data_IF_923531568930
#
_entry.id   IF_923531568930
#
_cell.length_a   1.000
_cell.length_b   1.000
_cell.length_c   1.000
_cell.angle_alpha   90.00
_cell.angle_beta   90.00
_cell.angle_gamma   90.00
#
_symmetry.space_group_name_H-M   'P 1'
#
loop_
_entity.id
_entity.type
_entity.pdbx_description
1 polymer ?
#
# COMPACT_ATOMS: atom_id res chain seq x y z
N UNK A 1 19.32 -17.83 -25.82
CA UNK A 1 19.02 -16.79 -25.18
C UNK A 1 18.27 -17.78 -23.99
N UNK A 2 19.29 -18.69 -23.32
CA UNK A 2 19.25 -19.12 -21.91
C UNK A 2 20.27 -18.69 -21.39
N UNK A 3 21.67 -18.31 -21.34
CA UNK A 3 22.84 -18.36 -20.99
C UNK A 3 22.89 -17.06 -19.73
N UNK A 4 22.19 -15.95 -20.81
CA UNK A 4 22.26 -14.85 -20.20
C UNK A 4 20.79 -14.47 -19.13
N UNK A 5 19.98 -15.50 -18.87
CA UNK A 5 18.59 -15.75 -17.34
C UNK A 5 19.28 -16.15 -16.12
N UNK A 6 20.60 -17.20 -16.43
CA UNK A 6 20.90 -17.53 -15.47
C UNK A 6 21.73 -17.27 -14.54
N UNK A 7 22.88 -16.03 -15.62
CA UNK A 7 23.49 -15.24 -14.59
C UNK A 7 22.83 -14.01 -14.29
N UNK A 8 21.67 -13.81 -14.37
CA UNK A 8 21.02 -12.38 -13.62
C UNK A 8 20.31 -12.69 -12.48
N UNK A 9 19.98 -14.27 -12.70
CA UNK A 9 19.29 -14.60 -11.38
C UNK A 9 20.25 -15.07 -10.03
N UNK A 10 21.38 -15.47 -10.44
CA UNK A 10 22.23 -15.92 -9.88
C UNK A 10 22.34 -14.16 -9.00
N UNK A 11 22.51 -12.98 -9.57
CA UNK A 11 23.41 -12.03 -9.30
C UNK A 11 22.18 -11.87 -8.35
N UNK A 12 20.55 -11.65 -8.80
CA UNK A 12 19.27 -11.69 -7.90
C UNK A 12 19.75 -12.17 -6.98
N UNK A 13 19.44 -13.66 -6.42
CA UNK A 13 19.61 -14.41 -5.05
C UNK A 13 20.81 -14.04 -4.34
N UNK A 14 21.63 -12.64 -4.46
CA UNK A 14 22.77 -12.42 -3.62
C UNK A 14 22.56 -11.12 -3.17
N UNK A 15 21.15 -10.41 -3.31
CA UNK A 15 20.60 -9.35 -2.60
C UNK A 15 19.32 -9.59 -1.80
N UNK A 16 18.36 -10.65 -2.66
CA UNK A 16 17.19 -10.54 -1.88
C UNK A 16 16.85 -12.30 -1.69
N UNK A 17 16.39 -12.90 -0.42
CA UNK A 17 15.86 -14.22 -0.53
C UNK A 17 14.32 -15.08 -0.65
N UNK A 18 14.87 -15.43 -1.35
CA UNK A 18 13.39 -15.83 -2.27
C UNK A 18 13.13 -17.27 -1.00
N UNK A 19 11.93 -17.32 -0.88
CA UNK A 19 11.43 -18.73 0.25
C UNK A 19 9.85 -18.88 0.33
N UNK A 20 9.66 -19.56 -0.26
CA UNK A 20 8.00 -19.92 -0.42
C UNK A 20 7.46 -18.86 -1.83
N UNK A 21 8.09 -18.37 -2.86
CA UNK A 21 8.08 -17.68 -4.08
C UNK A 21 7.90 -16.45 -3.59
N UNK A 22 8.25 -15.86 -2.33
CA UNK A 22 8.01 -14.48 -1.11
C UNK A 22 9.64 -13.92 -1.67
N UNK A 23 9.64 -12.24 -1.49
CA UNK A 23 10.71 -11.50 -1.76
C UNK A 23 10.82 -11.38 -0.31
N UNK A 24 12.79 -11.60 0.65
CA UNK A 24 12.70 -10.85 1.18
C UNK A 24 13.86 -10.06 1.65
N UNK A 25 14.09 -8.88 1.31
CA UNK A 25 15.18 -7.69 1.38
C UNK A 25 15.68 -7.09 2.64
N UNK A 26 16.21 -7.89 3.11
CA UNK A 26 16.49 -7.09 4.99
C UNK A 26 17.95 -5.78 4.67
N UNK A 27 18.02 -5.72 3.35
CA UNK A 27 19.07 -4.83 3.70
C UNK A 27 19.14 -3.27 2.59
N UNK A 28 18.70 -3.75 1.21
CA UNK A 28 18.55 -3.26 0.42
C UNK A 28 17.68 -1.85 0.53
N UNK A 29 18.22 -0.75 -0.30
CA UNK A 29 17.39 0.62 -0.16
C UNK A 29 16.66 0.73 -1.57
N UNK A 30 16.65 0.02 -2.24
CA UNK A 30 16.45 0.24 -3.92
C UNK A 30 15.96 -0.98 -3.63
N UNK A 31 14.70 -1.01 -5.48
CA UNK A 31 14.70 -1.81 -6.00
C UNK A 31 15.04 -1.57 -7.35
N UNK A 32 15.93 -2.21 -8.10
CA UNK A 32 16.16 -1.79 -8.86
C UNK A 32 15.33 -1.76 -10.61
N UNK A 33 15.91 -1.44 -11.22
CA UNK A 33 14.96 -1.05 -12.76
C UNK A 33 14.60 -3.05 -13.14
N UNK A 34 13.57 -3.07 -13.18
CA UNK A 34 13.27 -4.38 -13.96
C UNK A 34 13.36 -5.59 -12.98
N UNK A 35 13.70 -5.61 -11.56
CA UNK A 35 14.35 -6.27 -10.68
C UNK A 35 12.87 -7.48 -10.47
N UNK A 36 11.57 -7.26 -10.37
CA UNK A 36 10.89 -8.24 -9.73
C UNK A 36 9.83 -8.13 -11.59
N UNK A 37 9.99 -7.83 -12.75
CA UNK A 37 9.05 -7.67 -13.91
C UNK A 37 8.81 -9.03 -13.92
N UNK A 38 7.30 -8.83 -14.12
CA UNK A 38 6.17 -10.11 -14.31
C UNK A 38 6.50 -11.17 -12.91
N UNK A 39 6.77 -10.89 -12.44
CA UNK A 39 6.88 -12.12 -11.43
C UNK A 39 6.15 -12.31 -10.55
N UNK A 40 5.89 -13.74 -9.83
CA UNK A 40 4.44 -14.30 -9.63
C UNK A 40 4.40 -14.42 -7.92
N UNK A 41 5.30 -13.43 -7.22
CA UNK A 41 5.19 -13.47 -5.70
C UNK A 41 4.11 -12.92 -5.27
N UNK A 42 3.42 -13.97 -4.13
CA UNK A 42 2.28 -12.64 -3.08
C UNK A 42 2.80 -11.61 -2.45
N UNK A 43 3.56 -12.23 -1.80
CA UNK A 43 4.68 -11.04 -0.29
C UNK A 43 5.82 -10.39 -0.50
N UNK A 44 5.89 -9.42 -0.39
CA UNK A 44 6.97 -8.65 -0.95
C UNK A 44 7.75 -8.07 0.21
N UNK A 45 8.99 -8.75 1.25
CA UNK A 45 9.29 -8.19 2.61
C UNK A 45 10.28 -7.43 2.44
N UNK A 46 10.30 -6.02 2.27
CA UNK A 46 11.80 -5.26 1.98
C UNK A 46 11.60 -3.76 3.10
N UNK A 47 11.72 -3.84 4.38
CA UNK A 47 11.13 -3.20 5.22
C UNK A 47 12.40 -2.08 5.20
N UNK A 48 13.63 -1.82 4.58
CA UNK A 48 14.45 -0.99 4.22
C UNK A 48 14.29 0.10 3.28
N UNK A 49 13.33 -0.54 1.99
CA UNK A 49 13.51 0.04 0.51
C UNK A 49 12.70 1.27 0.54
N UNK A 50 13.68 2.06 0.37
CA UNK A 50 13.19 3.62 -0.02
C UNK A 50 12.73 3.95 -1.66
N UNK A 51 13.20 3.55 -2.82
CA UNK A 51 12.93 4.11 -3.85
C UNK A 51 12.45 2.37 -4.58
N UNK A 52 12.33 2.25 -5.21
CA UNK A 52 11.29 1.11 -6.26
C UNK A 52 11.84 2.07 -7.83
N UNK A 53 12.45 1.54 -8.05
CA UNK A 53 13.28 2.10 -9.35
C UNK A 53 12.14 1.63 -10.54
N UNK A 54 11.66 2.76 -11.80
CA UNK A 54 11.39 2.26 -13.24
C UNK A 54 11.06 0.75 -12.81
N UNK A 55 9.84 0.28 -13.37
CA UNK A 55 9.22 -0.86 -13.55
C UNK A 55 9.99 -2.26 -12.73
N UNK A 56 10.01 -1.64 -11.16
CA UNK A 56 10.97 -2.62 -10.45
C UNK A 56 9.74 -4.22 -10.25
N UNK A 57 8.64 -3.67 -9.94
CA UNK A 57 7.40 -4.95 -10.01
C UNK A 57 6.52 -4.75 -10.73
N UNK A 58 6.75 -3.75 -11.75
CA UNK A 58 5.81 -4.34 -13.17
C UNK A 58 5.18 -5.35 -13.56
N UNK A 59 3.97 -5.17 -13.94
CA UNK A 59 2.85 -6.56 -13.61
C UNK A 59 3.03 -7.99 -12.78
N UNK A 60 3.63 -7.69 -11.65
CA UNK A 60 3.60 -8.47 -9.93
C UNK A 60 2.35 -8.89 -10.39
N UNK A 61 1.38 -9.61 -11.03
CA UNK A 61 -0.07 -9.77 -10.97
C UNK A 61 -0.63 -10.69 -9.71
N UNK A 62 0.11 -11.53 -8.96
CA UNK A 62 -0.27 -12.15 -7.80
C UNK A 62 0.01 -11.67 -6.24
N UNK A 63 0.90 -10.45 -7.00
CA UNK A 63 1.53 -9.58 -5.29
C UNK A 63 0.15 -8.98 -4.70
N UNK A 64 0.00 -9.26 -3.29
CA UNK A 64 -1.10 -9.28 -3.11
C UNK A 64 -0.74 -7.87 -1.79
N UNK A 65 0.63 -7.93 -1.57
CA UNK A 65 1.35 -6.68 -0.26
C UNK A 65 3.08 -6.89 -0.64
N UNK A 66 3.27 -5.55 -0.58
CA UNK A 66 4.47 -5.26 0.02
C UNK A 66 4.60 -4.21 1.14
N UNK A 67 6.07 -4.46 1.82
CA UNK A 67 5.82 -4.87 2.93
C UNK A 67 7.48 -3.84 2.62
N UNK A 68 7.12 -2.03 3.24
CA UNK A 68 8.05 -1.34 3.48
C UNK A 68 8.20 -0.64 4.54
N UNK A 69 8.98 -0.07 5.03
CA UNK A 69 8.63 1.04 6.64
C UNK A 69 9.15 2.40 6.08
N UNK A 70 10.14 2.54 5.01
CA UNK A 70 10.80 3.59 4.51
C UNK A 70 10.65 3.84 2.96
N UNK A 71 9.26 3.50 2.35
CA UNK A 71 9.25 3.84 0.86
C UNK A 71 8.80 5.49 0.95
N UNK A 72 9.80 5.76 0.09
CA UNK A 72 9.78 7.39 -0.06
C UNK A 72 9.44 8.19 -1.45
N UNK A 73 9.53 6.71 -2.52
CA UNK A 73 9.51 7.66 -4.08
C UNK A 73 9.43 6.43 -4.71
N UNK A 74 8.11 6.67 -5.73
CA UNK A 74 8.08 4.89 -7.00
C UNK A 74 8.20 5.45 -8.13
N UNK A 75 9.28 5.28 -9.10
CA UNK A 75 9.41 5.83 -9.89
C UNK A 75 8.09 4.95 -10.92
N UNK A 76 8.66 5.71 -12.92
CA UNK A 76 7.60 5.15 -13.34
C UNK A 76 7.60 3.92 -13.57
N UNK A 77 5.91 3.83 -13.29
CA UNK A 77 5.83 1.96 -14.06
C UNK A 77 5.72 1.18 -12.70
N UNK A 78 6.74 1.72 -11.32
CA UNK A 78 6.58 1.17 -10.41
C UNK A 78 6.46 -0.42 -9.73
N UNK A 79 4.95 -0.23 -9.67
CA UNK A 79 3.86 -0.84 -9.52
C UNK A 79 2.93 -1.25 -11.07
N UNK A 80 3.26 -0.75 -11.75
CA UNK A 80 1.94 -0.83 -12.64
C UNK A 80 1.88 -2.31 -13.14
N UNK A 81 0.08 -2.42 -13.35
CA UNK A 81 -0.42 -3.42 -13.52
C UNK A 81 -0.23 -4.84 -12.36
N UNK A 82 -0.15 -4.14 -11.06
CA UNK A 82 -0.09 -5.66 -9.64
C UNK A 82 -1.51 -5.09 -9.20
N UNK A 83 -2.44 -6.08 -10.44
CA UNK A 83 -3.91 -5.89 -10.28
C UNK A 83 -4.39 -7.23 -9.28
N UNK A 84 -3.48 -7.84 -8.39
CA UNK A 84 -3.72 -8.41 -7.19
C UNK A 84 -3.59 -7.56 -5.74
N UNK A 85 -2.73 -6.28 -5.86
CA UNK A 85 -1.96 -5.83 -4.56
C UNK A 85 -3.31 -5.07 -3.52
N UNK A 86 -3.18 -5.21 -2.61
CA UNK A 86 -3.90 -5.26 -1.68
C UNK A 86 -3.91 -4.13 -0.84
N UNK A 87 -2.15 -4.12 -0.51
CA UNK A 87 -1.49 -3.08 0.36
C UNK A 87 -0.32 -2.67 -0.07
N UNK A 88 -0.41 -1.53 -0.11
CA UNK A 88 1.16 -0.94 -0.59
C UNK A 88 1.27 0.26 0.68
N UNK A 89 2.34 0.18 1.54
CA UNK A 89 2.62 1.30 2.57
C UNK A 89 3.38 2.90 2.06
N UNK A 90 1.95 3.18 1.34
CA UNK A 90 2.08 4.64 0.90
C UNK A 90 2.38 5.69 2.10
N UNK A 91 2.63 6.00 3.33
CA UNK A 91 2.42 6.98 4.27
C UNK A 91 3.85 7.69 4.05
N UNK A 92 5.16 7.36 4.08
CA UNK A 92 6.20 8.30 3.28
C UNK A 92 6.49 8.56 2.04
N UNK A 93 5.92 8.29 1.27
CA UNK A 93 5.83 8.55 -0.08
C UNK A 93 5.53 10.07 -0.26
N UNK A 94 6.60 10.76 -0.55
CA UNK A 94 6.78 11.70 -1.25
C UNK A 94 6.93 12.13 -2.89
N UNK A 95 7.07 11.03 -3.87
CA UNK A 95 7.43 11.67 -4.76
C UNK A 95 6.64 10.48 -5.51
N UNK A 96 5.75 10.39 -6.56
CA UNK A 96 5.39 9.37 -7.46
C UNK A 96 5.52 10.08 -9.19
N UNK A 97 5.92 9.19 -9.89
CA UNK A 97 6.49 9.34 -11.29
C UNK A 97 4.88 8.98 -12.48
N UNK A 98 4.81 8.76 -13.64
CA UNK A 98 4.32 8.83 -14.34
C UNK A 98 3.79 7.02 -14.12
N UNK A 99 2.50 6.47 -14.07
CA UNK A 99 2.08 5.05 -13.96
C UNK A 99 2.45 4.27 -12.87
N UNK A 100 3.50 4.99 -12.13
CA UNK A 100 3.48 4.34 -10.45
C UNK A 100 2.80 3.17 -9.90
N UNK A 101 1.99 3.55 -9.66
CA UNK A 101 0.63 2.41 -9.41
C UNK A 101 -0.58 2.32 -10.23
N UNK A 102 -0.61 2.69 -11.63
CA UNK A 102 -1.27 2.28 -12.59
C UNK A 102 -1.94 0.80 -12.76
N UNK A 103 -3.29 0.61 -13.17
CA UNK A 103 -3.72 -0.84 -12.51
C UNK A 103 -4.07 -1.63 -11.83
N UNK A 104 -3.87 -0.82 -10.87
CA UNK A 104 -3.47 -1.85 -9.40
C UNK A 104 -5.06 -1.68 -8.89
N UNK A 105 -6.05 -2.67 -9.17
CA UNK A 105 -7.67 -2.80 -9.13
C UNK A 105 -7.97 -3.48 -8.06
N UNK A 106 -7.08 -3.95 -7.26
CA UNK A 106 -7.38 -4.51 -5.78
C UNK A 106 -7.24 -3.49 -4.38
N UNK A 107 -6.51 -2.28 -4.86
CA UNK A 107 -5.88 -1.41 -3.78
C UNK A 107 -7.75 -1.08 -2.87
N UNK A 108 -7.65 -0.62 -2.22
CA UNK A 108 -9.17 0.30 -2.23
C UNK A 108 -8.82 1.67 -1.24
N UNK A 109 -7.94 1.35 -0.35
CA UNK A 109 -7.27 2.80 0.71
C UNK A 109 -5.83 2.68 0.05
N UNK A 110 -5.74 3.97 0.14
CA UNK A 110 -4.19 4.50 0.08
C UNK A 110 -3.91 5.41 1.31
N UNK A 111 -2.70 5.96 2.00
CA UNK A 111 -2.46 7.11 2.53
C UNK A 111 -1.11 7.80 2.08
N UNK A 112 -1.04 8.69 2.12
CA UNK A 112 0.18 9.37 1.50
C UNK A 112 0.47 10.63 2.49
N UNK A 113 0.85 10.02 3.31
CA UNK A 113 1.00 11.77 4.89
C UNK A 113 1.87 12.85 4.29
N UNK A 114 2.55 12.33 3.71
CA UNK A 114 4.17 13.08 2.79
C UNK A 114 3.94 13.86 1.47
N UNK A 115 2.66 13.24 0.37
CA UNK A 115 2.95 13.25 -0.59
C UNK A 115 2.42 15.30 -0.81
N UNK A 116 3.06 15.99 -1.85
CA UNK A 116 2.75 17.18 -2.21
C UNK A 116 1.71 17.62 -3.23
N UNK A 117 2.46 16.29 -4.97
CA UNK A 117 1.64 16.18 -5.58
C UNK A 117 1.42 14.74 -6.14
N UNK A 118 0.07 14.76 -6.94
CA UNK A 118 0.23 13.65 -7.80
C UNK A 118 -0.62 13.96 -9.38
N UNK A 119 0.28 13.83 -10.18
CA UNK A 119 0.56 13.66 -11.28
C UNK A 119 -0.32 12.75 -12.15
N UNK A 120 -1.04 13.22 -13.36
CA UNK A 120 -1.61 12.42 -14.57
C UNK A 120 -1.06 10.84 -14.75
N UNK A 121 -2.29 10.27 -14.76
CA UNK A 121 -2.21 9.07 -14.58
C UNK A 121 -1.47 7.69 -13.59
N UNK A 122 -1.31 8.40 -12.50
CA UNK A 122 -0.11 8.09 -11.38
C UNK A 122 -1.49 6.97 -10.66
N UNK A 123 -2.37 6.65 -10.93
CA UNK A 123 -3.59 6.12 -10.48
C UNK A 123 -4.71 5.22 -11.63
N UNK A 124 -4.15 5.47 -12.68
CA UNK A 124 -4.76 5.40 -14.22
C UNK A 124 -5.20 3.63 -13.81
N UNK A 125 -6.80 3.74 -14.37
CA UNK A 125 -7.80 2.35 -14.32
C UNK A 125 -7.41 1.77 -12.23
N UNK A 126 -7.29 2.36 -11.79
CA UNK A 126 -7.06 1.78 -10.36
C UNK A 126 -8.78 1.99 -9.53
N UNK A 127 -9.20 0.87 -10.40
CA UNK A 127 -10.79 1.21 -10.22
C UNK A 127 -11.39 0.90 -8.27
N UNK A 128 -10.37 -0.19 -7.75
CA UNK A 128 -10.87 -0.53 -6.26
C UNK A 128 -10.67 0.42 -5.23
N UNK A 129 -10.04 1.74 -5.65
CA UNK A 129 -9.89 2.91 -5.34
C UNK A 129 -10.68 3.56 -4.54
N UNK A 130 -10.89 3.67 -3.40
CA UNK A 130 -12.18 4.28 -2.61
C UNK A 130 -11.53 5.52 -2.49
N UNK A 131 -10.49 5.76 -1.42
CA UNK A 131 -10.15 6.31 -0.27
C UNK A 131 -8.99 6.98 -0.69
N UNK A 132 -8.75 8.11 -0.69
CA UNK A 132 -6.89 8.39 -0.66
C UNK A 132 -6.74 9.45 0.48
N UNK A 133 -6.09 9.30 1.12
CA UNK A 133 -5.80 9.91 2.36
C UNK A 133 -4.12 10.48 2.27
N UNK A 134 -4.47 12.06 2.32
CA UNK A 134 -3.29 13.01 1.88
C UNK A 134 -3.24 14.48 2.61
N UNK A 135 -2.93 14.32 3.52
CA UNK A 135 -3.07 15.76 4.66
C UNK A 135 -2.25 16.87 4.04
N UNK A 136 -1.45 16.62 3.61
CA UNK A 136 -0.10 17.29 2.88
C UNK A 136 0.19 17.83 1.03
N UNK A 137 -1.01 17.25 0.66
CA UNK A 137 -1.84 17.44 -0.75
C UNK A 137 -1.81 18.59 -0.85
N UNK A 138 -0.93 19.19 -2.13
CA UNK A 138 -1.66 20.67 -2.78
C UNK A 138 -1.41 20.72 -4.08
N UNK A 139 -1.09 19.57 -4.83
CA UNK A 139 -1.65 19.70 -6.34
C UNK A 139 -2.41 18.57 -6.60
N UNK A 140 -3.34 18.62 -7.52
CA UNK A 140 -3.50 17.76 -8.22
C UNK A 140 -3.20 17.86 -9.70
N UNK A 141 -3.36 17.32 -10.65
CA UNK A 141 -2.99 17.53 -12.08
C UNK A 141 -3.69 16.56 -12.39
N UNK A 142 -4.75 17.99 -13.76
CA UNK A 142 -5.77 17.75 -14.41
C UNK A 142 -5.87 16.67 -15.04
N UNK A 143 -6.85 15.25 -15.07
CA UNK A 143 -6.13 13.64 -15.78
C UNK A 143 -5.59 12.54 -14.32
N UNK A 144 -5.44 13.19 -12.95
CA UNK A 144 -5.20 12.27 -12.39
C UNK A 144 -6.35 11.37 -11.65
N UNK A 145 -7.28 11.99 -11.84
CA UNK A 145 -8.50 10.93 -11.29
C UNK A 145 -9.32 10.67 -12.06
N UNK A 146 -9.87 11.20 -13.26
CA UNK A 146 -10.53 10.95 -14.86
C UNK A 146 -11.41 10.08 -14.97
N UNK A 147 -10.40 8.40 -14.40
CA UNK A 147 -11.48 7.16 -13.83
C UNK A 147 -12.13 7.00 -13.27
N UNK A 148 -11.79 7.75 -12.09
CA UNK A 148 -12.66 7.50 -11.01
C UNK A 148 -14.18 7.56 -11.09
N UNK A 149 -15.22 7.16 -10.72
CA UNK A 149 -16.45 7.08 -10.26
C UNK A 149 -16.79 7.64 -8.51
N UNK A 150 -16.07 7.73 -7.60
CA UNK A 150 -16.59 7.99 -6.79
C UNK A 150 -15.08 7.78 -5.75
N UNK A 151 -14.52 8.81 -6.04
CA UNK A 151 -12.73 8.29 -4.77
C UNK A 151 -13.17 9.62 -4.17
N UNK A 152 -12.88 9.56 -2.83
CA UNK A 152 -12.94 10.36 -1.63
C UNK A 152 -11.50 10.45 -1.25
N UNK A 153 -10.69 11.91 -1.12
CA UNK A 153 -10.04 12.77 -0.82
C UNK A 153 -10.10 13.36 0.41
N UNK A 154 -9.19 12.77 1.41
CA UNK A 154 -9.10 13.40 2.78
C UNK A 154 -7.63 14.14 2.98
N UNK A 155 -8.06 15.36 2.39
CA UNK A 155 -7.16 16.33 2.70
C UNK A 155 -7.35 17.69 3.33
N UNK A 156 -6.49 17.94 4.25
CA UNK A 156 -6.76 19.73 5.42
C UNK A 156 -6.58 20.68 4.76
N UNK A 157 -5.96 20.53 3.02
CA UNK A 157 -6.04 21.91 2.66
C UNK A 157 -6.88 22.06 1.08
N UNK A 158 -7.52 23.11 0.71
CA UNK A 158 -7.99 23.40 -0.20
C UNK A 158 -7.57 23.50 -1.07
N UNK A 159 -7.61 21.44 -1.97
CA UNK A 159 -6.95 21.45 -3.04
C UNK A 159 -8.04 21.90 -4.32
N UNK A 160 -7.64 22.28 -5.26
CA UNK A 160 -8.55 22.57 -6.32
C UNK A 160 -9.18 21.57 -6.61
N UNK A 161 -10.38 21.40 -7.54
CA UNK A 161 -10.93 20.49 -7.60
C UNK A 161 -11.28 20.35 -9.17
N UNK A 162 -10.49 19.92 -10.46
CA UNK A 162 -10.73 19.89 -11.52
C UNK A 162 -11.81 18.96 -11.98
N UNK A 163 -12.48 18.34 -11.26
CA UNK A 163 -13.85 17.40 -11.29
C UNK A 163 -13.24 15.93 -10.85
N UNK A 164 -14.35 14.86 -10.92
CA UNK A 164 -13.92 13.01 -10.87
C UNK A 164 -14.20 12.98 -9.54
N UNK A 165 -13.92 13.56 -8.54
CA UNK A 165 -13.56 13.22 -7.13
C UNK A 165 -14.20 14.43 -5.61
N UNK A 166 -14.40 13.97 -4.90
CA UNK A 166 -14.76 14.57 -3.42
C UNK A 166 -13.22 14.82 -2.43
N UNK A 167 -13.41 16.18 -1.69
CA UNK A 167 -12.69 16.40 -0.97
C UNK A 167 -13.62 15.89 0.46
N UNK A 168 -12.89 15.30 1.42
CA UNK A 168 -14.03 15.23 2.73
C UNK A 168 -12.92 15.63 4.13
N UNK A 169 -13.34 15.93 4.81
CA UNK A 169 -12.27 15.82 6.43
C UNK A 169 -11.97 14.85 6.94
N UNK A 170 -12.89 14.03 7.10
CA UNK A 170 -12.83 12.24 7.98
C UNK A 170 -12.67 11.27 7.17
N UNK A 171 -11.20 10.63 7.52
CA UNK A 171 -11.03 9.29 7.04
C UNK A 171 -12.63 8.41 6.81
N UNK A 172 -12.93 7.82 5.78
CA UNK A 172 -13.84 6.78 5.95
C UNK A 172 -13.43 5.72 6.65
N UNK A 173 -14.01 4.64 7.05
CA UNK A 173 -13.39 3.47 7.20
C UNK A 173 -14.26 2.53 6.59
N UNK A 174 -13.49 1.76 5.76
CA UNK A 174 -13.85 0.38 4.61
C UNK A 174 -13.74 -0.83 6.09
N UNK A 175 -14.89 -1.72 5.80
CA UNK A 175 -14.97 -3.17 6.25
C UNK A 175 -13.45 -3.71 5.66
N UNK A 176 -12.65 -4.24 6.57
CA UNK A 176 -11.68 -5.08 6.60
C UNK A 176 -12.02 -6.03 5.32
N UNK A 177 -10.89 -5.83 4.48
CA UNK A 177 -10.90 -7.09 3.15
C UNK A 177 -9.89 -8.67 3.86
N UNK A 178 -10.53 -9.80 3.97
CA UNK A 178 -10.90 -10.64 5.02
C UNK A 178 -9.34 -11.46 4.12
N UNK A 179 -8.43 -10.97 4.55
CA UNK A 179 -7.35 -11.66 4.38
C UNK A 179 -6.68 -12.27 6.22
N UNK A 180 -6.74 -13.31 6.22
CA UNK A 180 -6.21 -13.99 7.82
C UNK A 180 -4.93 -13.37 8.39
N UNK A 181 -4.17 -12.56 7.44
CA UNK A 181 -2.99 -11.97 8.48
C UNK A 181 -2.96 -10.38 8.88
N UNK A 182 -4.48 -9.91 8.25
CA UNK A 182 -4.27 -8.27 8.14
C UNK A 182 -6.33 -7.77 8.90
N UNK A 183 -6.50 -8.88 10.12
CA UNK A 183 -7.86 -8.19 10.37
C UNK A 183 -7.41 -7.25 11.79
N UNK A 184 -6.53 -6.22 11.14
CA UNK A 184 -5.84 -5.53 12.88
C UNK A 184 -7.30 -4.67 13.49
N UNK A 185 -8.30 -4.40 12.90
CA UNK A 185 -8.77 -3.82 13.91
C UNK A 185 -10.54 -4.66 14.29
N UNK A 186 -10.41 -6.06 13.55
CA UNK A 186 -11.46 -7.01 14.22
C UNK A 186 -10.56 -7.64 15.31
N UNK A 187 -9.12 -7.65 15.53
CA UNK A 187 -8.30 -8.02 16.57
C UNK A 187 -8.14 -7.31 17.81
N UNK A 188 -8.17 -5.49 17.55
CA UNK A 188 -8.08 -4.90 18.24
C UNK A 188 -9.35 -4.72 19.33
N UNK A 189 -10.89 -4.98 18.54
CA UNK A 189 -11.83 -4.66 19.02
C UNK A 189 -12.16 -5.80 19.78
N UNK A 190 -11.55 -7.26 19.46
CA UNK A 190 -11.82 -8.48 20.32
C UNK A 190 -11.25 -8.18 21.66
N UNK A 191 -9.81 -7.99 21.39
CA UNK A 191 -8.95 -7.28 22.55
C UNK A 191 -9.63 -6.19 23.60
N UNK A 192 -10.41 -5.06 23.11
CA UNK A 192 -11.19 -4.53 23.64
C UNK A 192 -12.28 -5.43 24.39
N UNK A 193 -12.83 -5.85 23.67
CA UNK A 193 -14.32 -6.65 24.18
C UNK A 193 -13.71 -7.68 25.24
N UNK A 194 -12.75 -8.50 25.34
CA UNK A 194 -11.76 -9.39 26.48
C UNK A 194 -11.25 -8.55 27.51
N UNK A 195 -10.87 -7.21 27.25
CA UNK A 195 -10.21 -6.61 28.73
C UNK A 195 -11.47 -5.75 29.19
N UNK A 196 -12.86 -5.49 29.06
CA UNK A 196 -13.69 -5.06 29.25
C UNK A 196 -14.55 -6.20 30.08
N UNK A 197 -14.85 -7.31 29.42
CA UNK A 197 -15.37 -8.46 30.22
C UNK A 197 -14.60 -9.03 31.25
N UNK A 198 -13.04 -8.94 31.31
CA UNK A 198 -11.96 -8.73 32.50
C UNK A 198 -12.03 -8.04 33.78
N UNK A 199 -12.40 -7.03 33.23
CA UNK A 199 -12.42 -5.79 34.12
C UNK A 199 -14.14 -5.88 34.98
N UNK A 200 -15.22 -6.33 34.14
CA UNK A 200 -16.57 -6.38 34.92
C UNK A 200 -16.64 -7.85 35.54
N UNK A 201 -15.90 -8.72 35.65
CA UNK A 201 -15.72 -9.95 36.32
C UNK A 201 -14.71 -9.76 37.42
N UNK A 202 -13.43 -9.10 37.27
CA UNK A 202 -12.73 -8.72 38.44
C UNK A 202 -13.78 -7.56 39.36
N UNK A 203 -14.86 -6.67 39.28
CA UNK A 203 -15.69 -5.99 39.80
C UNK A 203 -16.52 -6.98 40.51
N UNK A 204 -17.30 -8.02 39.80
CA UNK A 204 -18.10 -9.17 40.51
C UNK A 204 -17.30 -9.86 41.09
N UNK A 205 -16.29 -9.89 41.69
CA UNK A 205 -15.27 -10.54 42.23
C UNK A 205 -15.34 -9.63 43.51
N UNK A 206 -14.87 -8.22 43.34
CA UNK A 206 -14.88 -7.88 44.50
C UNK A 206 -16.09 -7.38 45.30
N UNK A 207 -17.16 -7.33 44.76
CA UNK A 207 -18.32 -7.59 45.11
C UNK A 207 -19.00 -8.57 46.17
N UNK A 208 -18.44 -9.94 45.27
CA UNK A 208 -18.65 -10.98 45.94
C UNK A 208 -17.54 -10.96 47.75
N UNK A 209 -16.21 -9.99 47.74
CA UNK A 209 -15.69 -10.49 48.63
C UNK A 209 -16.00 -9.28 50.03
N UNK A 210 -17.26 -8.61 49.63
CA UNK A 210 -17.21 -7.58 50.34
C UNK A 210 -18.73 -7.79 51.08
N UNK A 211 -19.43 -8.54 50.84
CA UNK A 211 -20.77 -9.63 51.19
C UNK A 211 -20.09 -10.51 52.41
#
# INVERSE_FOLDING_TARGET
MSKCHEKDQDKKKRRYLLLNMDIYMTFGQRIEELDFLFNIMMFAHCPKVKVVEKRGFRACYAMRYFFSLQLEEIEEEGFFACVSLIKLPTGKVKKLSSQSIAFCQSLVELNFDEILQMQERNFESCWGVRQIIAPKLKLIEKGAFDDFRDLKIVASQKVENPGGYTIIDERQRFQEVASEIFLRERKQLLFLSRNQKNLCQKGLNKKRLLK
#
